data_IF_076515920436
#
_entry.id   IF_076515920436
#
_cell.length_a   1.000
_cell.length_b   1.000
_cell.length_c   1.000
_cell.angle_alpha   90.00
_cell.angle_beta   90.00
_cell.angle_gamma   90.00
#
_symmetry.space_group_name_H-M   'P 1'
#
loop_
_entity.id
_entity.type
_entity.pdbx_description
1 polymer ?
#
# COMPACT_ATOMS: atom_id res chain seq x y z
N UNK A 1 -9.73 -3.15 -20.80
CA UNK A 1 -9.07 -3.62 -19.94
C UNK A 1 -9.96 -3.73 -18.99
N UNK A 2 -10.13 -5.45 -17.96
CA UNK A 2 -11.04 -5.84 -17.25
C UNK A 2 -10.63 -4.54 -15.65
N UNK A 3 -11.25 -3.80 -14.65
CA UNK A 3 -11.17 -3.88 -13.32
C UNK A 3 -10.84 -4.85 -12.48
N UNK A 4 -9.49 -4.44 -11.85
CA UNK A 4 -9.58 -4.97 -11.03
C UNK A 4 -10.88 -5.62 -9.57
N UNK A 5 -10.79 -6.38 -9.51
CA UNK A 5 -11.93 -6.57 -7.96
C UNK A 5 -10.92 -6.01 -7.07
N UNK A 6 -12.42 -5.59 -6.17
CA UNK A 6 -11.35 -4.60 -4.89
C UNK A 6 -10.59 -5.74 -3.92
N UNK A 7 -10.65 -7.33 -3.87
CA UNK A 7 -9.76 -8.26 -3.39
C UNK A 7 -8.48 -7.97 -4.21
N UNK A 8 -8.65 -8.38 -5.24
CA UNK A 8 -7.61 -8.10 -6.37
C UNK A 8 -6.67 -6.37 -5.61
N UNK A 9 -7.32 -5.55 -5.92
CA UNK A 9 -6.61 -4.09 -5.45
C UNK A 9 -6.15 -4.45 -4.02
N UNK A 10 -6.86 -4.62 -2.91
CA UNK A 10 -6.36 -5.17 -1.66
C UNK A 10 -4.91 -6.29 -1.87
N UNK A 11 -4.87 -7.07 -2.61
CA UNK A 11 -3.79 -7.92 -2.77
C UNK A 11 -2.61 -6.67 -3.05
N UNK A 12 -2.63 -6.04 -4.03
CA UNK A 12 -1.52 -5.27 -4.60
C UNK A 12 -0.66 -4.27 -3.15
N UNK A 13 -1.89 -3.71 -2.41
CA UNK A 13 -1.48 -2.94 -1.14
C UNK A 13 -0.74 -4.55 -0.46
N UNK A 14 -1.32 -5.66 -0.08
CA UNK A 14 -0.90 -6.37 1.11
C UNK A 14 0.55 -6.85 0.39
N UNK A 15 0.77 -6.89 -1.11
CA UNK A 15 2.00 -7.27 -1.35
C UNK A 15 3.15 -5.73 -1.17
N UNK A 16 2.50 -4.84 -1.51
CA UNK A 16 3.67 -4.06 -1.24
C UNK A 16 3.68 -3.45 0.24
N UNK A 17 3.08 -3.79 1.02
CA UNK A 17 3.62 -3.22 2.73
C UNK A 17 4.56 -4.79 3.08
N UNK A 18 4.13 -6.05 2.14
CA UNK A 18 5.16 -6.90 2.67
C UNK A 18 6.72 -6.57 2.19
N UNK A 19 6.68 -6.04 0.77
CA UNK A 19 8.11 -5.82 -0.13
C UNK A 19 8.51 -4.14 1.08
N UNK A 20 7.59 -4.07 1.63
CA UNK A 20 8.28 -2.03 2.42
C UNK A 20 8.67 -2.96 3.77
N UNK A 21 7.95 -3.74 4.54
CA UNK A 21 8.29 -4.69 5.39
C UNK A 21 9.85 -5.50 5.28
N UNK A 22 10.21 -6.17 4.15
CA UNK A 22 11.22 -6.23 3.60
C UNK A 22 12.85 -5.74 3.99
N UNK A 23 12.17 -4.33 3.02
CA UNK A 23 13.15 -3.37 2.44
C UNK A 23 13.11 -2.62 3.43
N UNK A 24 12.57 -2.13 4.45
CA UNK A 24 12.82 -1.13 5.29
C UNK A 24 13.43 -1.90 6.79
N UNK A 25 12.82 -3.52 7.04
CA UNK A 25 13.36 -4.27 8.30
C UNK A 25 14.69 -4.73 7.93
N UNK A 26 15.00 -5.68 6.28
CA UNK A 26 16.30 -5.94 6.40
C UNK A 26 17.16 -5.17 5.49
N UNK A 27 16.37 -4.49 4.47
CA UNK A 27 17.95 -4.03 3.93
C UNK A 27 17.73 -2.03 4.18
N UNK A 28 17.40 -1.85 5.37
CA UNK A 28 16.97 -0.48 5.50
C UNK A 28 18.30 0.37 5.07
N UNK A 29 19.63 -0.26 5.85
CA UNK A 29 20.76 0.36 4.46
C UNK A 29 20.82 0.86 3.69
N UNK A 30 20.19 -0.27 2.75
CA UNK A 30 20.48 0.33 1.22
C UNK A 30 19.45 1.10 0.64
N UNK A 31 18.16 0.76 1.45
CA UNK A 31 17.39 1.62 1.19
C UNK A 31 17.15 3.21 1.75
N UNK A 32 17.72 3.49 2.46
CA UNK A 32 17.98 5.32 3.03
C UNK A 32 19.14 5.55 2.29
N UNK A 33 20.40 4.50 1.55
CA UNK A 33 21.32 4.71 1.30
C UNK A 33 20.81 6.15 -0.38
N UNK A 34 19.36 5.26 -0.46
CA UNK A 34 19.14 5.85 -2.08
C UNK A 34 17.94 6.59 -1.84
N UNK A 35 17.51 7.19 -0.79
CA UNK A 35 16.46 8.30 -0.08
C UNK A 35 17.03 9.87 0.42
N UNK A 36 16.67 10.82 -0.18
CA UNK A 36 17.01 12.11 0.20
C UNK A 36 17.18 11.91 1.60
N UNK A 37 15.92 11.19 2.76
CA UNK A 37 16.38 11.54 3.92
C UNK A 37 17.30 11.04 4.73
N UNK A 38 18.56 10.21 4.33
CA UNK A 38 19.65 9.99 4.59
C UNK A 38 19.12 8.49 5.32
N UNK A 39 20.25 8.28 6.38
CA UNK A 39 20.16 7.30 7.59
C UNK A 39 19.61 7.76 8.57
N UNK A 40 18.41 7.05 8.71
CA UNK A 40 17.80 6.86 10.14
C UNK A 40 17.67 5.74 10.28
N UNK A 41 17.95 4.73 10.56
CA UNK A 41 17.76 3.53 11.90
C UNK A 41 16.55 2.82 12.09
N UNK A 42 16.02 4.05 13.16
CA UNK A 42 14.94 3.55 13.97
C UNK A 42 13.77 4.33 13.48
N UNK A 43 14.03 4.95 12.34
CA UNK A 43 12.47 5.21 11.50
C UNK A 43 12.44 4.20 10.83
N UNK A 44 13.37 3.32 9.98
CA UNK A 44 13.15 1.96 9.13
C UNK A 44 12.56 1.30 10.02
N UNK A 45 13.15 0.77 10.68
CA UNK A 45 12.54 -0.37 11.69
C UNK A 45 10.91 0.29 12.42
N UNK A 46 10.77 1.42 12.56
CA UNK A 46 9.32 1.96 12.43
C UNK A 46 8.21 1.48 11.43
N UNK A 47 8.85 1.87 10.69
CA UNK A 47 8.04 1.73 8.97
C UNK A 47 7.77 0.34 8.89
N UNK A 48 8.96 -0.70 9.12
CA UNK A 48 8.42 -2.19 9.02
C UNK A 48 7.71 -2.35 10.19
N UNK A 49 7.97 -2.14 11.27
CA UNK A 49 6.69 -2.61 12.37
C UNK A 49 5.29 -2.33 12.05
N UNK A 50 5.05 -1.12 11.06
CA UNK A 50 4.14 -0.53 11.13
C UNK A 50 3.30 -1.27 9.45
N UNK A 51 4.41 -1.44 8.93
CA UNK A 51 3.68 -2.46 7.66
C UNK A 51 3.46 -3.89 8.32
N UNK A 52 4.15 -4.38 8.82
CA UNK A 52 3.98 -5.59 9.39
C UNK A 52 2.44 -5.98 10.60
N UNK A 53 2.42 -4.61 11.29
CA UNK A 53 1.10 -4.60 11.83
C UNK A 53 -0.42 -4.10 10.96
N UNK A 54 0.14 -3.65 9.82
CA UNK A 54 -0.76 -3.54 8.95
C UNK A 54 -0.99 -4.88 7.99
N UNK A 55 -0.02 -5.42 7.81
CA UNK A 55 -0.33 -7.03 7.31
C UNK A 55 -1.23 -7.72 8.20
N UNK A 56 -1.11 -7.91 9.52
CA UNK A 56 -1.82 -8.90 10.45
C UNK A 56 -2.87 -8.46 10.97
N UNK A 57 -3.02 -7.13 10.71
CA UNK A 57 -4.58 -6.53 10.59
C UNK A 57 -5.27 -6.81 9.23
N UNK A 58 -4.77 -6.91 8.03
CA UNK A 58 -4.96 -7.09 7.13
C UNK A 58 -5.72 -8.50 6.62
N UNK A 59 -4.73 -9.38 7.78
CA UNK A 59 -5.27 -10.94 7.85
C UNK A 59 -6.19 -11.71 8.18
N UNK A 60 -6.24 -10.65 9.52
CA UNK A 60 -7.19 -11.11 10.32
C UNK A 60 -9.03 -10.29 9.80
N UNK A 61 -8.62 -9.32 9.02
CA UNK A 61 -9.68 -9.12 8.26
C UNK A 61 -10.14 -9.69 7.12
N UNK A 62 -9.74 -10.54 6.66
CA UNK A 62 -9.20 -11.52 5.09
C UNK A 62 -10.61 -12.37 5.63
N UNK A 63 -11.51 -12.52 4.69
CA UNK A 63 -12.24 -13.33 4.68
C UNK A 63 -13.87 -12.90 5.19
N UNK A 64 -14.29 -11.70 5.57
CA UNK A 64 -15.32 -10.91 6.43
C UNK A 64 -16.39 -10.43 5.14
N UNK A 65 -15.91 -10.90 4.19
CA UNK A 65 -16.44 -10.08 3.19
C UNK A 65 -16.29 -8.55 2.50
N UNK A 66 -17.10 -8.82 1.21
CA UNK A 66 -16.72 -7.69 0.24
C UNK A 66 -16.46 -6.33 0.58
N UNK A 67 -17.03 -6.06 1.44
CA UNK A 67 -17.30 -4.83 2.77
C UNK A 67 -15.81 -4.17 3.61
N UNK A 68 -15.59 -5.90 3.72
CA UNK A 68 -14.29 -5.13 4.85
C UNK A 68 -13.03 -5.26 4.01
N UNK A 69 -13.08 -5.30 2.43
CA UNK A 69 -12.22 -5.54 1.64
C UNK A 69 -12.37 -4.16 1.12
N UNK A 70 -13.31 -3.52 0.70
CA UNK A 70 -13.45 -2.01 0.63
C UNK A 70 -12.82 -1.06 1.84
N UNK A 71 -13.41 -1.45 2.91
CA UNK A 71 -12.56 -0.86 3.95
C UNK A 71 -11.26 -0.39 3.89
N UNK A 72 -10.82 -1.97 4.08
CA UNK A 72 -9.36 -1.56 3.83
C UNK A 72 -9.08 -0.78 2.46
N UNK A 73 -9.19 -1.32 1.59
CA UNK A 73 -8.71 -0.43 0.27
C UNK A 73 -8.82 1.59 0.35
N UNK A 74 -9.79 1.74 0.95
CA UNK A 74 -9.86 2.79 1.30
C UNK A 74 -9.28 3.42 2.49
N UNK A 75 -8.52 3.07 3.51
CA UNK A 75 -7.39 3.31 4.39
C UNK A 75 -6.24 2.82 3.50
N UNK A 76 -6.01 2.38 2.84
CA UNK A 76 -4.58 2.05 1.94
C UNK A 76 -4.59 2.79 1.01
N UNK A 77 -5.62 3.69 0.45
CA UNK A 77 -5.34 4.74 -0.35
C UNK A 77 -5.30 5.90 0.20
N UNK A 78 -5.88 6.09 1.46
CA UNK A 78 -5.23 7.07 2.16
C UNK A 78 -3.80 7.40 2.40
N UNK A 79 -3.46 5.94 3.20
CA UNK A 79 -2.01 5.70 3.34
C UNK A 79 -1.06 5.92 1.70
N UNK A 80 -1.55 5.17 1.04
CA UNK A 80 -0.01 5.32 -0.41
C UNK A 80 -0.71 6.86 -0.44
N UNK A 81 -1.16 7.48 -0.37
CA UNK A 81 -1.66 9.37 -0.93
C UNK A 81 -0.77 9.52 -0.25
N UNK A 82 -0.55 10.11 1.15
CA UNK A 82 0.34 10.45 1.90
C UNK A 82 1.80 9.78 2.02
N UNK A 83 1.81 8.79 1.85
CA UNK A 83 3.30 8.45 1.57
C UNK A 83 3.89 8.21 0.48
N UNK A 84 3.32 8.48 -0.89
CA UNK A 84 3.39 8.64 -1.97
C UNK A 84 3.71 9.78 -1.86
N UNK A 85 3.04 11.57 -1.82
CA UNK A 85 3.43 12.55 -1.54
C UNK A 85 4.39 12.70 -1.08
N UNK A 86 4.63 12.52 0.32
CA UNK A 86 6.05 12.59 1.05
C UNK A 86 7.65 12.12 0.56
N UNK A 87 6.94 11.17 -0.45
CA UNK A 87 7.91 10.40 -1.31
C UNK A 87 8.03 11.17 -2.43
N UNK A 88 7.03 11.44 -3.30
CA UNK A 88 7.28 12.32 -3.90
C UNK A 88 7.79 14.12 -4.36
N UNK A 89 7.26 14.74 -2.77
CA UNK A 89 7.98 15.97 -2.58
C UNK A 89 9.87 16.06 -2.05
N UNK A 90 10.24 14.44 -1.30
CA UNK A 90 11.63 14.55 -1.59
C UNK A 90 12.04 14.14 -2.71
N UNK A 91 11.62 13.12 -3.64
CA UNK A 91 11.96 12.72 -4.65
C UNK A 91 12.48 14.34 -5.74
N UNK A 92 11.39 15.06 -5.90
CA UNK A 92 11.62 16.50 -6.59
C UNK A 92 12.64 17.52 -5.84
N UNK A 93 12.53 17.44 -5.02
CA UNK A 93 14.20 17.95 -4.04
C UNK A 93 15.33 16.81 -4.56
N UNK A 94 15.41 16.15 -4.58
CA UNK A 94 17.16 15.74 -4.77
C UNK A 94 16.44 14.08 -5.95
N UNK A 95 16.62 14.66 -7.13
CA UNK A 95 16.22 13.67 -8.34
C UNK A 95 16.30 12.52 -8.43
N UNK A 96 18.09 12.78 -7.72
CA UNK A 96 18.76 11.39 -7.52
C UNK A 96 18.18 10.04 -6.75
N UNK A 97 17.53 11.08 -5.47
CA UNK A 97 17.09 9.51 -5.15
C UNK A 97 16.08 9.04 -5.12
N UNK A 98 16.47 7.39 -5.89
CA UNK A 98 15.70 6.72 -6.22
C UNK A 98 15.02 6.05 -5.71
N UNK A 99 15.04 5.86 -4.17
CA UNK A 99 14.59 4.84 -3.30
C UNK A 99 13.22 6.27 -2.97
N UNK A 100 13.28 7.55 -3.24
CA UNK A 100 11.80 8.35 -2.70
C UNK A 100 11.27 7.93 -4.20
N UNK A 101 12.08 8.10 -5.69
CA UNK A 101 11.35 8.12 -6.93
C UNK A 101 10.27 6.37 -6.61
N UNK A 102 10.99 5.07 -6.53
CA UNK A 102 10.21 4.14 -6.38
C UNK A 102 9.32 3.85 -5.19
N UNK A 103 9.42 4.96 -3.67
CA UNK A 103 8.68 4.59 -2.79
C UNK A 103 7.17 5.80 -3.77
N UNK A 104 6.99 6.61 -4.51
CA UNK A 104 6.14 7.55 -4.65
C UNK A 104 5.54 6.28 -5.82
N UNK A 105 6.17 5.95 -6.88
CA UNK A 105 5.87 5.03 -7.76
C UNK A 105 4.82 3.98 -7.68
N UNK A 106 5.43 3.12 -6.35
CA UNK A 106 4.88 1.87 -5.40
C UNK A 106 3.16 2.59 -5.12
N UNK A 107 3.03 3.53 -4.58
CA UNK A 107 2.21 4.47 -3.90
C UNK A 107 0.97 4.68 -4.80
N UNK A 108 1.70 5.68 -6.29
CA UNK A 108 0.77 5.60 -7.46
C UNK A 108 0.14 4.28 -7.89
N UNK A 109 0.68 3.35 -8.21
CA UNK A 109 0.53 2.23 -8.46
C UNK A 109 -0.77 1.44 -7.11
N UNK A 110 -1.06 1.52 -6.54
CA UNK A 110 -1.68 1.16 -5.04
C UNK A 110 -3.16 2.01 -5.64
N UNK A 111 -3.02 3.48 -5.22
CA UNK A 111 -3.76 4.65 -6.02
C UNK A 111 -4.45 3.86 -7.16
N UNK A 112 -4.11 4.04 -7.70
CA UNK A 112 -4.65 3.42 -9.11
C UNK A 112 -5.60 2.55 -9.30
N UNK A 113 -5.19 1.54 -8.90
CA UNK A 113 -5.75 -0.15 -8.25
C UNK A 113 -7.03 0.22 -7.78
N UNK A 114 -6.69 0.85 -6.36
CA UNK A 114 -7.65 1.58 -5.44
C UNK A 114 -8.78 1.81 -6.19
N UNK A 115 -8.61 2.86 -7.00
CA UNK A 115 -9.43 3.76 -7.36
C UNK A 115 -10.03 3.19 -8.07
N UNK A 116 -9.68 2.48 -9.32
CA UNK A 116 -9.93 1.75 -10.13
C UNK A 116 -11.15 0.48 -9.57
N UNK A 117 -10.66 -0.30 -8.66
CA UNK A 117 -11.71 -1.38 -7.98
C UNK A 117 -13.35 -0.49 -7.24
N UNK A 118 -12.70 0.33 -6.48
CA UNK A 118 -13.85 1.45 -6.14
C UNK A 118 -14.82 2.19 -6.45
N UNK A 119 -14.43 2.12 -8.10
CA UNK A 119 -15.18 2.84 -9.17
C UNK A 119 -16.00 2.05 -9.46
N UNK A 120 -15.65 0.27 -9.84
CA UNK A 120 -16.59 -0.62 -9.80
C UNK A 120 -17.61 -0.74 -9.62
N UNK A 121 -18.71 -1.11 -10.31
CA UNK A 121 -20.44 -1.14 -9.41
C UNK A 121 -20.49 -2.10 -8.25
N UNK A 122 -21.03 -2.00 -7.27
CA UNK A 122 -21.30 -3.27 -6.39
C UNK A 122 -22.07 -3.92 -6.59
N UNK A 123 -21.24 -5.34 -6.61
CA UNK A 123 -22.37 -6.69 -6.99
C UNK A 123 -23.34 -6.52 -6.30
N UNK A 124 -24.60 -6.79 -6.95
CA UNK A 124 -26.11 -7.23 -6.24
C UNK A 124 -25.87 -8.22 -5.34
N UNK A 125 -26.83 -7.82 -4.10
CA UNK A 125 -26.84 -8.66 -3.03
C UNK A 125 -27.43 -10.01 -3.48
N UNK A 126 -26.89 -11.11 -3.27
CA UNK A 126 -27.70 -12.40 -3.51
C UNK A 126 -29.15 -12.68 -2.86
N UNK A 127 -30.07 -12.68 -3.65
CA UNK A 127 -31.48 -13.05 -3.34
C UNK A 127 -31.45 -13.81 -1.90
N UNK A 128 -32.43 -14.06 -1.25
CA UNK A 128 -32.33 -15.12 -0.11
C UNK A 128 -32.72 -16.70 -0.52
N UNK A 129 -33.24 -16.41 -2.33
CA UNK A 129 -32.72 -18.08 -2.19
C UNK A 129 -31.22 -19.07 -2.97
N UNK A 130 -30.43 -18.17 -2.94
CA UNK A 130 -29.08 -18.75 -2.56
C UNK A 130 -28.38 -19.04 -1.50
N UNK A 131 -29.07 -19.45 -0.15
CA UNK A 131 -28.13 -19.87 1.14
C UNK A 131 -28.07 -21.25 1.01
#
# INVERSE_FOLDING_TARGET
MRRPSVRTARNVWIAGFSLAAVLQGVFGRRFARGAAWGRNAGWQREIAVWNVGTLVTAAGLAGLGPEADRAQVRGFAVLSTLFGLNHLAAALRSPRSGSNWFGAGLNAVGITAGVAALAAPRPAPRGPDER
#
